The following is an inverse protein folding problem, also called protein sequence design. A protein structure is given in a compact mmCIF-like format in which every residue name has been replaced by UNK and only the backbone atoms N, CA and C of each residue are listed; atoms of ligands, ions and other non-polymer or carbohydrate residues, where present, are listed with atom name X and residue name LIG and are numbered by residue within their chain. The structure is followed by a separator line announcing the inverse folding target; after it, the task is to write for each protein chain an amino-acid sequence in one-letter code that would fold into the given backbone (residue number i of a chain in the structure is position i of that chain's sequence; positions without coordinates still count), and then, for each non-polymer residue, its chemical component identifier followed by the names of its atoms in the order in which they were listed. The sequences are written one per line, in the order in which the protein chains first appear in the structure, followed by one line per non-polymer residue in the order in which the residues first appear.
data_IF_969723018793
#
_entry.id   IF_969723018793
#
_cell.length_a   1.000
_cell.length_b   1.000
_cell.length_c   1.000
_cell.angle_alpha   90.00
_cell.angle_beta   90.00
_cell.angle_gamma   90.00
#
_symmetry.space_group_name_H-M   'P 1'
#
loop_
_entity.id
_entity.type
_entity.pdbx_description
1 polymer ?
#
# COMPACT_ATOMS: atom_id res chain seq x y z
N UNK A 1 10.44 -14.37 -10.67
CA UNK A 1 9.83 -13.13 -10.35
C UNK A 1 8.27 -13.73 -10.37
N UNK A 2 7.62 -12.56 -10.05
CA UNK A 2 6.14 -12.48 -10.06
C UNK A 2 5.80 -11.40 -11.36
N UNK A 3 4.87 -11.83 -12.29
CA UNK A 3 3.66 -10.75 -12.86
C UNK A 3 3.58 -9.70 -12.41
N UNK A 4 2.41 -9.64 -11.13
CA UNK A 4 2.16 -8.72 -10.24
C UNK A 4 3.01 -8.22 -9.60
N UNK A 5 3.06 -6.62 -9.62
CA UNK A 5 2.92 -6.22 -8.20
C UNK A 5 2.26 -5.38 -7.88
N UNK A 6 1.95 -5.19 -6.58
CA UNK A 6 1.03 -4.06 -5.69
C UNK A 6 1.67 -3.03 -5.39
N UNK A 7 1.59 -1.65 -5.36
CA UNK A 7 2.22 -0.85 -5.35
C UNK A 7 1.30 0.23 -4.13
N UNK A 8 1.90 0.61 -2.88
CA UNK A 8 1.10 1.43 -2.27
C UNK A 8 1.42 1.99 -0.95
N UNK A 9 1.07 3.03 -0.21
CA UNK A 9 1.38 3.30 1.20
C UNK A 9 0.91 2.44 1.48
N UNK A 10 1.39 1.84 2.79
CA UNK A 10 0.46 1.17 3.95
C UNK A 10 -0.38 2.31 5.05
N UNK A 11 -1.13 1.85 5.44
CA UNK A 11 -1.77 2.67 6.73
C UNK A 11 -1.40 1.96 8.09
N UNK A 12 -1.47 3.10 9.19
CA UNK A 12 -2.13 2.59 10.67
C UNK A 12 -3.31 3.17 10.92
N UNK A 13 -4.55 1.93 10.70
CA UNK A 13 -5.82 2.05 11.34
C UNK A 13 -5.79 1.64 12.76
N UNK A 14 -6.66 3.19 12.92
CA UNK A 14 -7.70 2.71 14.50
C UNK A 14 -9.07 2.74 14.08
N UNK A 15 -9.64 1.64 14.35
CA UNK A 15 -10.93 1.26 14.60
C UNK A 15 -11.45 1.37 16.04
N UNK A 16 -12.73 2.31 16.20
CA UNK A 16 -13.32 2.58 17.07
C UNK A 16 -13.02 2.23 18.53
N UNK A 17 -11.44 3.29 18.30
CA UNK A 17 -10.79 3.20 19.55
C UNK A 17 -9.57 2.26 19.88
N UNK A 18 -9.55 1.42 19.02
CA UNK A 18 -9.11 -0.14 19.41
C UNK A 18 -7.76 -0.05 19.14
N UNK A 19 -6.51 -0.84 19.12
CA UNK A 19 -5.47 -0.82 19.17
C UNK A 19 -4.64 -0.44 17.57
N UNK A 20 -3.69 0.21 17.15
CA UNK A 20 -3.36 0.55 16.08
C UNK A 20 -3.15 -0.41 15.25
N UNK A 21 -3.51 -0.95 13.84
CA UNK A 21 -3.09 -1.94 13.10
C UNK A 21 -2.52 -1.62 11.54
N UNK A 22 -2.24 -2.39 10.94
CA UNK A 22 -1.87 -2.52 9.55
C UNK A 22 -3.41 -2.42 8.77
N UNK A 23 -2.94 -1.21 7.94
CA UNK A 23 -4.51 -1.15 7.22
C UNK A 23 -3.80 -0.86 5.41
N UNK A 24 -4.44 -0.22 4.28
CA UNK A 24 -3.63 0.05 3.19
C UNK A 24 -3.56 -1.24 2.37
N UNK A 25 -3.99 -0.52 0.54
CA UNK A 25 -4.01 -1.27 -0.42
C UNK A 25 -2.76 -2.77 -0.35
N UNK A 26 -1.65 -2.63 -0.22
CA UNK A 26 -0.90 -3.14 -0.13
C UNK A 26 -0.97 -4.77 0.47
N UNK A 27 -1.15 -4.35 1.53
CA UNK A 27 -1.95 -5.30 2.32
C UNK A 27 -3.46 -6.30 2.19
N UNK A 28 -4.52 -5.80 1.95
CA UNK A 28 -5.62 -6.04 1.75
C UNK A 28 -5.60 -7.11 0.29
N UNK A 29 -4.35 -6.30 -0.65
CA UNK A 29 -4.67 -7.01 -2.03
C UNK A 29 -3.65 -8.28 -1.69
N UNK A 30 -2.87 -8.18 -0.87
CA UNK A 30 -1.81 -8.93 -0.61
C UNK A 30 -2.84 -10.36 0.07
N UNK A 31 -3.45 -10.06 1.15
CA UNK A 31 -4.45 -11.10 1.45
C UNK A 31 -5.43 -11.90 0.52
N UNK A 32 -5.97 -10.86 -0.46
CA UNK A 32 -6.75 -11.74 -1.36
C UNK A 32 -5.69 -12.51 -2.59
N UNK A 33 -4.36 -11.73 -2.80
CA UNK A 33 -3.79 -12.46 -3.59
C UNK A 33 -3.50 -13.89 -3.05
N UNK A 34 -2.63 -13.86 -1.85
CA UNK A 34 -2.47 -14.85 -0.88
C UNK A 34 -3.68 -15.95 -1.30
N UNK A 35 -5.02 -15.57 -0.94
CA UNK A 35 -6.21 -16.65 -1.17
C UNK A 35 -6.31 -17.14 -2.76
N UNK A 36 -6.19 -16.46 -3.50
CA UNK A 36 -5.79 -16.93 -5.01
C UNK A 36 -5.00 -17.51 -5.49
N UNK A 37 -4.27 -17.82 -4.23
CA UNK A 37 -2.54 -18.45 -4.61
C UNK A 37 -1.87 -18.05 -5.96
N UNK A 38 -2.09 -17.17 -6.17
CA UNK A 38 -1.03 -15.95 -7.10
C UNK A 38 0.13 -15.70 -6.53
N UNK A 39 1.50 -15.79 -7.50
CA UNK A 39 2.78 -15.28 -7.49
C UNK A 39 2.44 -13.92 -7.37
N UNK A 40 2.58 -12.84 -6.62
CA UNK A 40 2.75 -11.34 -6.22
C UNK A 40 3.99 -11.11 -5.58
N UNK A 41 4.31 -9.81 -5.96
CA UNK A 41 4.93 -8.85 -5.29
C UNK A 41 4.55 -7.44 -4.61
N UNK A 42 4.33 -7.52 -2.79
CA UNK A 42 4.20 -6.45 -2.41
C UNK A 42 5.51 -5.54 -2.21
N UNK A 43 5.11 -4.06 -3.05
CA UNK A 43 6.45 -3.09 -2.92
C UNK A 43 4.94 -2.19 -1.77
N UNK A 44 5.49 -2.00 -0.96
CA UNK A 44 4.87 -0.89 0.43
C UNK A 44 5.39 0.23 0.56
N UNK A 45 5.16 1.24 1.18
CA UNK A 45 6.18 2.02 2.09
C UNK A 45 5.38 2.63 3.29
N UNK A 46 5.93 2.62 4.02
CA UNK A 46 6.14 3.06 5.96
C UNK A 46 7.32 3.81 6.50
N UNK A 47 7.51 4.60 7.26
CA UNK A 47 8.27 4.79 8.00
C UNK A 47 9.16 3.68 8.61
N UNK A 48 10.21 4.13 9.27
CA UNK A 48 11.10 3.22 9.64
C UNK A 48 10.50 2.81 11.07
N UNK A 49 10.15 3.74 11.63
CA UNK A 49 9.55 3.69 13.34
C UNK A 49 8.49 3.01 12.93
N UNK A 50 7.62 2.55 11.98
CA UNK A 50 6.58 1.90 12.21
C UNK A 50 6.57 0.17 11.26
N UNK A 51 7.78 0.16 11.29
CA UNK A 51 8.05 -1.20 10.73
C UNK A 51 7.83 -2.20 11.41
N UNK A 52 8.00 -1.92 12.65
CA UNK A 52 7.45 -3.29 14.01
C UNK A 52 6.11 -3.83 14.03
N UNK A 53 5.41 -2.88 13.44
CA UNK A 53 3.74 -2.69 13.43
C UNK A 53 3.05 -3.76 11.84
N UNK A 54 4.21 -2.72 11.23
CA UNK A 54 3.53 -3.40 9.37
C UNK A 54 4.20 -4.57 8.77
N UNK A 55 5.66 -4.91 9.12
CA UNK A 55 6.11 -5.64 8.35
C UNK A 55 5.54 -7.19 8.69
N UNK A 56 5.54 -7.37 10.22
CA UNK A 56 5.33 -9.03 10.51
C UNK A 56 3.76 -9.08 9.81
N UNK A 57 2.78 -8.69 9.34
CA UNK A 57 1.61 -8.99 8.93
C UNK A 57 2.05 -8.93 7.11
N UNK A 58 2.45 -7.77 6.74
CA UNK A 58 2.98 -8.24 5.71
C UNK A 58 3.80 -9.87 4.89
N UNK A 59 4.78 -9.82 6.28
CA UNK A 59 5.20 -10.99 6.15
C UNK A 59 4.75 -12.33 5.94
N UNK A 60 4.26 -12.60 7.05
CA UNK A 60 3.05 -13.70 7.48
C UNK A 60 2.28 -13.87 6.12
N UNK A 61 1.91 -12.92 5.38
CA UNK A 61 1.47 -13.26 3.72
C UNK A 61 2.04 -14.20 2.96
N UNK A 62 3.30 -14.56 3.20
CA UNK A 62 4.05 -15.23 2.35
C UNK A 62 4.54 -14.99 0.81
N UNK A 63 4.06 -13.71 0.37
CA UNK A 63 4.18 -13.18 -0.91
C UNK A 63 5.90 -12.17 -0.80
N UNK A 64 6.07 -11.87 -1.74
CA UNK A 64 7.66 -11.34 -1.96
C UNK A 64 7.27 -10.26 -1.52
N UNK A 65 7.91 -9.35 -0.67
CA UNK A 65 7.37 -7.87 0.14
C UNK A 65 8.90 -7.30 -0.26
N UNK A 66 8.88 -5.82 -0.94
CA UNK A 66 9.63 -5.11 -0.29
C UNK A 66 9.29 -4.09 0.26
N UNK A 67 10.18 -3.17 1.01
CA UNK A 67 9.50 -2.21 2.08
C UNK A 67 10.62 -0.99 1.39
N UNK A 68 9.68 0.35 1.38
CA UNK A 68 10.87 1.89 1.32
C UNK A 68 10.26 2.43 1.79
N UNK A 69 11.40 3.05 1.83
CA UNK A 69 11.45 4.18 3.59
C UNK A 69 10.39 5.29 2.92
N UNK A 70 9.55 5.85 4.28
CA UNK A 70 9.20 7.31 3.94
C UNK A 70 9.67 7.79 5.08
N UNK A 71 9.70 9.09 5.31
CA UNK A 71 9.46 10.05 6.32
C UNK A 71 8.36 10.00 7.22
N UNK A 72 7.09 9.61 6.61
CA UNK A 72 6.12 9.43 7.50
C UNK A 72 4.62 8.15 7.24
N UNK A 73 4.63 7.67 7.23
CA UNK A 73 3.47 6.40 7.25
C UNK A 73 2.00 7.30 7.61
N UNK A 74 1.15 6.91 6.40
CA UNK A 74 -0.32 6.74 6.88
C UNK A 74 -1.15 6.36 7.71
N UNK A 75 -1.91 7.38 8.23
CA UNK A 75 -2.92 6.92 9.32
C UNK A 75 -4.33 7.67 9.29
N UNK A 76 -5.12 6.54 9.78
CA UNK A 76 -6.87 6.70 9.77
C UNK A 76 -6.82 6.03 11.36
N UNK A 77 -8.10 7.43 11.54
CA UNK A 77 -9.07 6.24 12.60
C UNK A 77 -10.40 6.57 11.88
N UNK A 78 -11.36 5.29 11.89
CA UNK A 78 -12.19 5.30 11.48
C UNK A 78 -13.12 4.51 12.86
N UNK A 79 -14.67 5.47 12.63
CA UNK A 79 -15.28 4.82 13.75
C UNK A 79 -17.10 4.50 13.15
N UNK A 80 -17.06 3.55 13.52
CA UNK A 80 -18.95 3.02 12.57
C UNK A 80 -19.86 3.24 14.22
N UNK A 81 -21.10 3.44 13.02
CA UNK A 81 -22.04 3.19 13.69
C UNK A 81 -22.99 2.88 13.18
N UNK A 82 -23.50 1.83 13.47
CA UNK A 82 -24.06 0.62 12.41
C UNK A 82 -23.61 0.48 11.25
N UNK A 83 -24.48 1.35 10.29
CA UNK A 83 -23.26 0.95 8.59
C UNK A 83 -23.05 1.88 8.56
N UNK A 84 -22.86 3.10 9.09
CA UNK A 84 -22.30 4.26 8.76
C UNK A 84 -20.92 4.38 8.85
N UNK A 85 -20.04 4.83 8.10
CA UNK A 85 -18.60 4.96 8.76
C UNK A 85 -18.44 6.25 8.44
N UNK A 86 -17.28 6.65 9.61
CA UNK A 86 -16.82 8.12 9.58
C UNK A 86 -15.25 7.75 9.14
N UNK A 87 -14.56 8.18 8.54
CA UNK A 87 -12.81 8.39 8.39
C UNK A 87 -12.18 9.45 8.59
N UNK A 88 -11.39 9.80 9.17
CA UNK A 88 -10.55 10.52 9.60
C UNK A 88 -9.35 10.48 9.38
N UNK A 89 -8.68 11.13 8.30
CA UNK A 89 -6.82 10.85 7.98
C UNK A 89 -6.19 11.83 9.23
N UNK A 90 -5.45 10.75 10.04
CA UNK A 90 -4.72 11.41 10.84
C UNK A 90 -3.13 11.99 10.78
N UNK A 91 -2.80 11.03 9.65
CA UNK A 91 -1.54 11.34 9.14
C UNK A 91 -1.38 11.04 7.40
N UNK A 92 -1.00 11.88 6.54
CA UNK A 92 -1.13 11.85 5.37
C UNK A 92 0.62 11.15 5.08
N UNK A 93 0.73 9.92 4.39
CA UNK A 93 2.13 9.14 3.88
C UNK A 93 2.53 9.85 3.10
N UNK A 94 4.09 10.13 2.84
CA UNK A 94 4.95 10.38 1.70
C UNK A 94 3.94 9.87 0.14
N UNK A 95 4.52 11.13 -0.63
CA UNK A 95 4.17 10.46 -2.08
C UNK A 95 4.94 9.40 -2.68
N UNK A 96 4.65 8.82 -3.40
CA UNK A 96 5.27 7.81 -4.33
C UNK A 96 6.22 8.77 -5.26
N UNK A 97 7.80 8.15 -5.63
CA UNK A 97 8.60 9.46 -6.50
C UNK A 97 9.29 8.19 -7.20
N UNK A 98 9.78 8.94 -9.19
CA UNK A 98 9.44 8.33 -9.56
C UNK A 98 11.13 6.74 -9.58
N UNK A 99 11.65 7.25 -8.85
CA UNK A 99 13.06 6.33 -8.49
C UNK A 99 12.84 5.13 -7.57
N UNK A 100 11.68 5.51 -6.55
CA UNK A 100 11.74 4.20 -5.61
C UNK A 100 10.71 3.12 -6.50
N UNK A 101 10.85 3.39 -8.01
CA UNK A 101 9.95 2.80 -9.04
C UNK A 101 10.79 1.38 -9.29
N UNK A 102 12.15 1.12 -9.01
CA UNK A 102 12.73 0.67 -8.76
C UNK A 102 12.53 -0.77 -7.60
N UNK A 103 12.04 -0.36 -7.22
CA UNK A 103 11.48 -1.40 -6.05
C UNK A 103 10.43 -2.55 -6.41
N UNK A 104 9.97 -2.28 -7.72
CA UNK A 104 8.77 -3.12 -8.19
C UNK A 104 9.93 -3.93 -9.07
N UNK A 105 11.37 -4.12 -9.53
CA UNK A 105 11.68 -4.99 -10.33
C UNK A 105 10.96 -5.16 -11.93
N UNK A 106 11.29 -6.15 -12.07
CA UNK A 106 10.49 -6.11 -13.58
C UNK A 106 8.98 -6.83 -13.97
N UNK A 107 8.41 -6.71 -12.97
CA UNK A 107 6.88 -6.58 -12.96
C UNK A 107 6.27 -6.28 -14.40
N UNK A 108 5.85 -6.90 -15.15
CA UNK A 108 4.97 -6.50 -15.96
C UNK A 108 3.43 -5.69 -16.13
N UNK A 109 2.85 -6.38 -14.89
CA UNK A 109 2.07 -5.63 -14.37
C UNK A 109 1.64 -4.64 -12.69
N UNK A 110 1.62 -3.76 -12.55
CA UNK A 110 1.56 -3.65 -11.49
C UNK A 110 -0.27 -2.59 -11.44
N UNK A 111 -0.58 -3.30 -9.68
CA UNK A 111 -1.62 -2.37 -9.35
C UNK A 111 -1.22 -1.62 -8.48
N UNK A 112 -1.71 -0.14 -8.68
CA UNK A 112 -1.64 0.81 -7.95
C UNK A 112 -2.51 1.26 -6.96
N UNK A 113 -2.40 1.08 -5.82
CA UNK A 113 -3.17 1.50 -4.63
C UNK A 113 -3.54 2.79 -3.68
N UNK A 114 -3.54 3.86 -3.98
CA UNK A 114 -3.11 5.18 -2.88
C UNK A 114 -4.22 5.33 -2.09
N UNK A 115 -3.73 5.47 -1.11
CA UNK A 115 -4.65 5.82 0.10
C UNK A 115 -5.54 7.31 0.17
N UNK A 116 -4.27 8.24 -0.80
CA UNK A 116 -4.98 9.57 -1.05
C UNK A 116 -4.73 9.96 -2.46
N UNK A 117 -5.42 10.92 -2.88
CA UNK A 117 -4.83 11.78 -4.33
C UNK A 117 -3.56 11.67 -4.40
N UNK A 118 -2.86 12.34 -3.45
CA UNK A 118 -1.14 12.89 -3.39
C UNK A 118 -0.43 11.81 -3.60
N UNK A 119 -0.80 10.63 -3.09
CA UNK A 119 0.20 9.39 -2.88
C UNK A 119 0.58 9.39 -4.81
N UNK A 120 0.53 9.04 -5.64
CA UNK A 120 1.03 8.83 -6.84
C UNK A 120 0.85 10.54 -7.99
N UNK A 121 2.04 11.38 -7.41
CA UNK A 121 2.18 12.47 -8.50
C UNK A 121 1.96 11.70 -9.54
N UNK A 122 1.49 12.77 -10.75
CA UNK A 122 1.55 12.27 -12.03
C UNK A 122 2.79 12.37 -12.65
N UNK A 123 4.41 12.52 -12.55
CA UNK A 123 5.49 12.41 -13.33
C UNK A 123 5.42 10.60 -12.70
N UNK A 124 5.34 10.47 -11.56
CA UNK A 124 5.54 8.90 -11.14
C UNK A 124 4.73 8.06 -11.57
N UNK A 125 3.32 8.45 -11.86
CA UNK A 125 2.25 7.37 -12.81
C UNK A 125 2.94 7.30 -14.18
N UNK A 126 3.27 8.29 -14.67
CA UNK A 126 3.86 8.59 -16.50
C UNK A 126 5.16 7.48 -16.12
N UNK A 127 6.20 7.65 -15.18
CA UNK A 127 7.25 6.91 -15.07
C UNK A 127 6.96 5.29 -15.10
N UNK A 128 5.75 5.11 -14.06
CA UNK A 128 5.44 3.84 -13.78
C UNK A 128 4.48 3.21 -15.06
N UNK A 129 4.00 3.81 -16.16
CA UNK A 129 3.24 3.17 -17.39
C UNK A 129 4.26 2.96 -18.76
N UNK A 130 5.27 3.26 -18.43
CA UNK A 130 6.72 3.48 -19.38
C UNK A 130 7.14 1.80 -19.19
N UNK A 131 6.71 1.06 -20.56
CA UNK A 131 7.07 -0.47 -20.38
C UNK A 131 6.59 -1.59 -19.14
N UNK A 132 5.10 -0.93 -18.89
CA UNK A 132 4.14 -2.14 -17.91
C UNK A 132 2.44 -1.61 -18.12
N UNK A 133 1.58 -2.34 -17.92
CA UNK A 133 0.34 -2.46 -17.67
C UNK A 133 -0.13 -1.85 -16.30
N UNK A 134 -0.82 -1.13 -16.01
CA UNK A 134 -0.95 -0.39 -14.53
C UNK A 134 -2.83 -0.40 -14.52
N UNK A 135 -2.82 -0.83 -13.36
CA UNK A 135 -4.10 -0.89 -12.57
C UNK A 135 -4.36 0.05 -11.89
N UNK A 136 -5.38 0.37 -11.22
CA UNK A 136 -5.34 1.70 -10.63
C UNK A 136 -6.58 1.84 -9.85
N UNK A 137 -6.35 1.64 -8.51
CA UNK A 137 -7.74 2.17 -8.08
C UNK A 137 -7.76 2.89 -7.30
N UNK A 138 -8.27 3.90 -7.79
CA UNK A 138 -8.30 5.65 -6.99
C UNK A 138 -8.75 5.72 -5.57
N UNK A 139 -9.95 4.89 -5.14
CA UNK A 139 -10.46 4.72 -3.80
C UNK A 139 -11.69 5.83 -4.17
N UNK A 140 -12.51 5.98 -5.18
CA UNK A 140 -13.20 6.94 -5.28
C UNK A 140 -14.68 6.33 -5.05
#
# INVERSE_FOLDING_TARGET
MSDLAVLGNVAIDVIDGGRPQLGGGPYHCGQGLRLLERRAHVVAKCAPEDRALVVPPLASLGLQLTMVDAERTAAFALRYEGEARTTELRAVGDPWRPDELAAIGGAPWVHVAPLVQTDFPAETMEALAVGRKVSYDGQG
#
